data_IF_614693951440
#
_entry.id   IF_614693951440
#
_cell.length_a   1.000
_cell.length_b   1.000
_cell.length_c   1.000
_cell.angle_alpha   90.00
_cell.angle_beta   90.00
_cell.angle_gamma   90.00
#
_symmetry.space_group_name_H-M   'P 1'
#
loop_
_entity.id
_entity.type
_entity.pdbx_description
1 polymer ?
#
# COMPACT_ATOMS: atom_id res chain seq x y z
N UNK A 1 0.80 14.62 -44.47
CA UNK A 1 0.01 16.01 -43.03
C UNK A 1 -0.07 14.61 -41.93
N UNK A 2 0.67 14.77 -40.75
CA UNK A 2 1.61 15.83 -40.44
C UNK A 2 2.58 14.78 -39.13
N UNK A 3 4.16 15.24 -39.36
CA UNK A 3 4.67 14.92 -38.58
C UNK A 3 5.15 15.69 -37.11
N UNK A 4 4.32 15.54 -36.29
CA UNK A 4 3.82 16.73 -35.00
C UNK A 4 4.52 15.97 -34.10
N UNK A 5 4.90 14.18 -33.87
CA UNK A 5 5.21 13.77 -32.48
C UNK A 5 6.52 13.63 -32.44
N UNK A 6 7.28 14.24 -33.23
CA UNK A 6 8.73 14.03 -33.30
C UNK A 6 9.54 15.44 -31.95
N UNK A 7 9.09 16.44 -32.15
CA UNK A 7 9.87 17.32 -30.88
C UNK A 7 9.17 17.26 -29.31
N UNK A 8 8.35 16.25 -29.16
CA UNK A 8 7.49 15.99 -27.95
C UNK A 8 8.44 15.36 -27.40
N UNK A 9 9.01 14.30 -27.82
CA UNK A 9 9.90 13.45 -26.81
C UNK A 9 11.02 13.79 -26.26
N UNK A 10 11.55 14.47 -27.52
CA UNK A 10 13.21 15.23 -26.95
C UNK A 10 12.88 16.14 -25.58
N UNK A 11 11.60 16.59 -25.33
CA UNK A 11 11.32 17.57 -24.20
C UNK A 11 10.79 16.71 -23.16
N UNK A 12 10.12 15.43 -23.15
CA UNK A 12 9.44 14.87 -22.56
C UNK A 12 11.13 13.96 -21.30
N UNK A 13 11.91 13.63 -22.43
CA UNK A 13 13.01 13.30 -21.51
C UNK A 13 13.95 14.08 -20.66
N UNK A 14 14.25 15.51 -21.52
CA UNK A 14 14.85 16.82 -20.90
C UNK A 14 14.29 16.86 -19.19
N UNK A 15 13.07 17.02 -19.50
CA UNK A 15 11.92 17.14 -18.34
C UNK A 15 11.98 16.31 -17.05
N UNK A 16 12.05 14.60 -17.79
CA UNK A 16 12.39 13.41 -16.56
C UNK A 16 13.91 13.84 -15.88
N UNK A 17 14.76 14.13 -16.92
CA UNK A 17 16.68 14.68 -16.45
C UNK A 17 15.93 15.50 -15.16
N UNK A 18 15.13 16.78 -15.34
CA UNK A 18 14.77 17.67 -14.49
C UNK A 18 14.22 17.16 -13.22
N UNK A 19 13.67 16.61 -13.01
CA UNK A 19 12.56 15.69 -12.24
C UNK A 19 13.43 15.03 -11.42
N UNK A 20 14.21 13.91 -12.36
CA UNK A 20 15.42 12.93 -11.40
C UNK A 20 16.10 14.05 -10.58
N UNK A 21 16.87 15.04 -10.90
CA UNK A 21 17.74 15.18 -10.77
C UNK A 21 17.66 16.31 -9.44
N UNK A 22 16.73 16.21 -8.87
CA UNK A 22 15.78 16.99 -7.68
C UNK A 22 16.10 16.38 -6.81
N UNK A 23 16.29 14.85 -6.73
CA UNK A 23 16.51 13.80 -5.74
C UNK A 23 17.96 13.76 -5.33
N UNK A 24 19.19 14.36 -5.88
CA UNK A 24 20.05 14.73 -6.03
C UNK A 24 20.70 15.68 -4.70
N UNK A 25 22.13 15.63 -4.64
CA UNK A 25 22.60 17.21 -3.55
C UNK A 25 22.61 18.33 -4.43
N UNK A 26 23.11 18.12 -5.59
CA UNK A 26 23.53 18.84 -6.41
C UNK A 26 22.68 18.64 -8.09
N UNK A 27 21.46 19.12 -7.72
CA UNK A 27 20.36 19.28 -8.97
C UNK A 27 21.06 19.65 -10.26
N UNK A 28 21.39 20.49 -10.70
CA UNK A 28 22.09 21.19 -11.98
C UNK A 28 23.04 20.32 -12.47
N UNK A 29 23.95 19.66 -11.53
CA UNK A 29 25.10 18.90 -12.14
C UNK A 29 24.37 18.00 -11.89
N UNK A 30 23.29 16.73 -11.64
CA UNK A 30 22.81 15.52 -11.76
C UNK A 30 22.46 16.04 -13.36
N UNK A 31 21.72 16.88 -14.24
CA UNK A 31 20.99 17.19 -14.68
C UNK A 31 22.04 16.81 -15.99
N UNK A 32 23.12 17.89 -15.63
CA UNK A 32 24.31 17.97 -17.14
C UNK A 32 24.87 16.86 -16.90
N UNK A 33 24.77 15.50 -16.15
CA UNK A 33 25.18 14.61 -15.94
C UNK A 33 23.97 13.56 -16.47
N UNK A 34 22.63 13.70 -16.46
CA UNK A 34 21.87 12.51 -17.75
C UNK A 34 21.58 13.05 -19.08
N UNK A 35 22.18 14.45 -19.15
CA UNK A 35 21.97 14.65 -20.48
C UNK A 35 23.52 13.98 -21.47
N UNK A 36 24.61 14.37 -20.43
CA UNK A 36 25.96 13.87 -20.93
C UNK A 36 25.40 12.10 -21.36
N UNK A 37 25.12 11.44 -19.97
CA UNK A 37 24.73 10.32 -20.22
C UNK A 37 24.00 9.92 -21.44
N UNK A 38 22.46 10.30 -21.51
CA UNK A 38 21.85 10.46 -22.82
C UNK A 38 22.84 10.87 -24.06
N UNK A 39 23.80 11.46 -24.35
CA UNK A 39 24.08 11.86 -25.61
C UNK A 39 25.47 10.46 -25.86
N UNK A 40 25.95 9.66 -24.75
CA UNK A 40 26.85 8.62 -24.85
C UNK A 40 25.80 7.65 -25.78
N UNK A 41 24.62 7.32 -25.99
CA UNK A 41 23.70 6.49 -26.28
C UNK A 41 24.49 5.37 -26.41
N UNK A 42 25.01 5.03 -24.76
CA UNK A 42 25.30 3.42 -24.65
C UNK A 42 24.29 2.76 -24.14
N UNK A 43 24.55 1.60 -25.67
CA UNK A 43 22.82 0.67 -25.31
C UNK A 43 23.17 -0.30 -23.67
N UNK A 44 24.54 -0.68 -23.33
CA UNK A 44 25.00 -1.58 -22.55
C UNK A 44 24.69 -0.55 -21.05
N UNK A 45 25.02 0.55 -21.13
CA UNK A 45 24.56 1.27 -19.81
C UNK A 45 23.21 1.25 -19.31
N UNK A 46 22.14 1.40 -20.33
CA UNK A 46 21.17 1.73 -20.39
C UNK A 46 20.36 0.17 -20.09
N UNK A 47 20.80 -0.98 -20.50
CA UNK A 47 20.61 -1.94 -20.34
C UNK A 47 20.61 -2.35 -18.98
N UNK A 48 21.96 -2.15 -18.53
CA UNK A 48 22.59 -2.52 -17.32
C UNK A 48 21.35 -1.77 -15.79
N UNK A 49 21.38 -0.32 -16.42
CA UNK A 49 20.30 0.46 -15.51
C UNK A 49 18.72 -0.27 -15.59
N UNK A 50 18.37 -0.39 -16.97
CA UNK A 50 16.89 -0.89 -16.29
C UNK A 50 17.16 -2.71 -15.83
N UNK A 51 18.02 -3.73 -15.52
CA UNK A 51 18.16 -4.46 -14.95
C UNK A 51 18.31 -4.29 -13.61
N UNK A 52 19.10 -3.30 -13.22
CA UNK A 52 19.02 -2.66 -11.66
C UNK A 52 17.46 -2.51 -11.28
N UNK A 53 16.69 -1.69 -11.82
CA UNK A 53 15.50 -1.03 -11.40
C UNK A 53 14.00 -2.09 -12.03
N UNK A 54 14.42 -3.78 -12.46
CA UNK A 54 13.64 -4.84 -11.91
C UNK A 54 13.83 -5.62 -10.99
N UNK A 55 12.30 -5.18 -10.30
CA UNK A 55 12.19 -6.01 -8.87
C UNK A 55 12.62 -7.95 -8.91
N UNK A 56 13.22 -8.21 -10.16
CA UNK A 56 13.28 -9.50 -9.78
C UNK A 56 14.82 -9.60 -10.06
N UNK A 57 15.69 -8.81 -10.22
CA UNK A 57 17.13 -8.70 -10.27
C UNK A 57 17.27 -8.69 -8.49
N UNK A 58 18.15 -10.17 -8.63
CA UNK A 58 18.75 -10.57 -6.69
C UNK A 58 19.64 -9.65 -6.77
N UNK A 59 20.14 -10.32 -5.39
CA UNK A 59 21.33 -9.22 -4.66
C UNK A 59 22.74 -9.04 -5.31
N UNK A 60 22.62 -10.78 -5.82
CA UNK A 60 23.95 -11.20 -6.48
C UNK A 60 24.22 -10.35 -7.83
N UNK A 61 22.94 -10.52 -8.80
CA UNK A 61 22.68 -9.47 -10.19
C UNK A 61 22.97 -8.59 -10.13
N UNK A 62 22.67 -7.50 -9.03
CA UNK A 62 22.35 -6.01 -8.73
C UNK A 62 23.95 -5.75 -8.48
N UNK A 63 24.49 -6.25 -7.52
CA UNK A 63 26.27 -6.23 -7.26
C UNK A 63 26.90 -6.14 -8.29
N UNK A 64 26.81 -6.96 -9.06
CA UNK A 64 27.27 -7.52 -10.68
C UNK A 64 27.03 -6.34 -11.51
N UNK A 65 25.51 -6.64 -11.87
CA UNK A 65 24.96 -4.94 -12.76
C UNK A 65 25.97 -3.58 -12.25
N UNK A 66 26.21 -3.35 -11.35
CA UNK A 66 26.89 -1.69 -11.04
C UNK A 66 28.07 -2.36 -11.32
N UNK A 67 29.17 -3.34 -10.66
CA UNK A 67 30.19 -3.85 -11.18
C UNK A 67 30.66 -3.79 -12.52
N UNK A 68 29.92 -4.19 -13.71
CA UNK A 68 29.99 -4.10 -14.88
C UNK A 68 29.68 -2.69 -15.31
N UNK A 69 28.83 -1.65 -14.42
CA UNK A 69 28.17 -0.51 -15.35
C UNK A 69 29.84 0.32 -15.07
N UNK A 70 30.45 0.23 -14.05
CA UNK A 70 31.26 1.10 -13.12
C UNK A 70 33.09 0.67 -14.16
N UNK A 71 33.20 -0.70 -14.75
CA UNK A 71 34.38 -1.44 -15.34
C UNK A 71 33.80 -0.78 -16.80
N UNK A 72 32.55 -0.22 -17.28
CA UNK A 72 32.52 0.65 -18.72
C UNK A 72 32.83 1.90 -18.68
N UNK A 73 33.02 2.36 -17.57
CA UNK A 73 33.23 3.81 -17.71
C UNK A 73 34.78 3.82 -16.95
N UNK A 74 35.96 4.22 -17.38
CA UNK A 74 36.92 4.28 -16.90
C UNK A 74 36.54 5.11 -15.52
N UNK A 75 37.61 4.77 -14.27
CA UNK A 75 37.40 5.59 -13.22
C UNK A 75 37.64 7.05 -13.31
N UNK A 76 38.33 7.75 -14.63
CA UNK A 76 38.69 8.95 -14.66
C UNK A 76 37.42 9.49 -15.82
N UNK A 77 36.19 9.03 -15.91
CA UNK A 77 35.14 9.49 -16.71
C UNK A 77 34.53 10.43 -16.24
N UNK A 78 33.84 11.76 -16.55
CA UNK A 78 32.90 12.39 -15.55
C UNK A 78 32.06 12.01 -15.16
N UNK A 79 31.15 10.93 -15.47
CA UNK A 79 30.05 10.26 -15.21
C UNK A 79 30.51 9.31 -14.49
N UNK A 80 31.90 8.62 -13.90
CA UNK A 80 31.78 7.69 -13.01
C UNK A 80 31.45 7.74 -11.78
N UNK A 81 31.48 8.73 -10.57
CA UNK A 81 30.97 9.18 -9.73
C UNK A 81 28.88 9.17 -9.49
N UNK A 82 28.42 9.87 -10.84
CA UNK A 82 27.25 10.09 -11.27
C UNK A 82 26.34 8.80 -11.55
N UNK A 83 27.02 7.61 -11.91
CA UNK A 83 26.47 6.68 -12.37
C UNK A 83 27.09 5.63 -11.26
N UNK A 84 28.11 5.86 -10.36
CA UNK A 84 28.13 5.23 -9.00
C UNK A 84 27.13 5.28 -7.94
N UNK A 85 26.59 6.57 -8.10
CA UNK A 85 25.59 7.15 -6.90
C UNK A 85 24.15 6.45 -7.81
N UNK A 86 23.95 6.57 -8.70
CA UNK A 86 21.92 6.74 -9.90
C UNK A 86 22.42 4.79 -9.82
N UNK A 87 23.16 4.28 -9.80
CA UNK A 87 23.22 2.59 -9.65
C UNK A 87 22.40 1.94 -8.24
N UNK A 88 22.77 2.57 -7.30
CA UNK A 88 22.35 2.58 -6.08
C UNK A 88 21.07 3.36 -5.85
N UNK A 89 20.78 4.40 -6.67
CA UNK A 89 19.28 4.56 -6.52
C UNK A 89 18.58 3.83 -7.22
N UNK A 90 18.88 3.37 -8.21
CA UNK A 90 18.25 2.67 -9.11
C UNK A 90 17.96 0.75 -9.02
N UNK A 91 18.37 0.18 -7.93
CA UNK A 91 18.70 -0.81 -7.49
C UNK A 91 17.91 -1.01 -5.84
N UNK A 92 17.19 -2.51 -6.14
CA UNK A 92 17.05 -3.18 -4.54
C UNK A 92 18.21 -3.81 -4.00
N UNK A 93 18.77 -3.08 -3.89
CA UNK A 93 20.13 -4.08 -2.34
C UNK A 93 19.79 -3.91 -1.04
N UNK A 94 19.14 -3.09 -0.62
CA UNK A 94 18.64 -2.69 0.95
C UNK A 94 17.18 -3.59 0.62
N UNK A 95 16.51 -3.88 0.12
CA UNK A 95 15.34 -5.00 0.28
C UNK A 95 14.98 -5.40 -1.11
N UNK A 96 15.37 -6.67 -1.42
CA UNK A 96 14.75 -7.27 -2.67
C UNK A 96 13.87 -8.36 -2.21
N UNK A 97 13.60 -9.45 -3.40
CA UNK A 97 12.52 -10.35 -2.85
C UNK A 97 12.93 -11.33 -1.99
N UNK A 98 14.27 -11.70 -2.28
CA UNK A 98 15.03 -12.69 -1.05
C UNK A 98 14.61 -12.37 0.35
N UNK A 99 14.79 -10.91 0.51
CA UNK A 99 14.48 -10.28 2.34
C UNK A 99 12.85 -10.51 2.72
N UNK A 100 12.33 -10.29 1.35
CA UNK A 100 10.56 -10.43 1.74
C UNK A 100 10.58 -11.66 2.21
N UNK A 101 11.34 -13.33 1.44
CA UNK A 101 10.99 -14.48 1.74
C UNK A 101 11.90 -14.33 3.30
N UNK A 102 12.83 -13.69 3.42
CA UNK A 102 13.43 -13.76 4.54
C UNK A 102 13.14 -13.30 6.08
N UNK A 103 12.46 -11.89 5.71
CA UNK A 103 11.55 -11.78 6.48
C UNK A 103 9.99 -12.24 7.21
N UNK A 104 9.47 -12.91 5.79
CA UNK A 104 8.17 -13.68 6.03
C UNK A 104 8.65 -15.48 6.91
N UNK A 105 9.77 -15.48 6.92
CA UNK A 105 10.32 -16.58 7.09
C UNK A 105 10.95 -16.65 9.28
N UNK A 106 11.23 -15.11 9.09
CA UNK A 106 11.69 -14.68 10.38
C UNK A 106 10.69 -14.69 11.29
N UNK A 107 9.20 -13.78 10.83
CA UNK A 107 8.30 -13.87 11.63
C UNK A 107 7.74 -15.03 12.08
N UNK A 108 7.75 -16.59 11.11
CA UNK A 108 7.72 -17.59 11.72
C UNK A 108 8.32 -18.14 12.88
N UNK A 109 9.55 -17.59 13.05
CA UNK A 109 10.84 -18.80 13.80
C UNK A 109 10.35 -17.06 15.37
N UNK A 110 10.12 -16.51 15.07
CA UNK A 110 9.60 -15.14 15.91
C UNK A 110 8.28 -15.54 16.58
N UNK A 111 7.20 -15.75 16.11
CA UNK A 111 5.94 -16.55 16.32
C UNK A 111 6.44 -17.44 17.57
N UNK A 112 7.18 -18.15 17.10
CA UNK A 112 7.50 -19.81 18.29
C UNK A 112 7.79 -19.40 19.35
N UNK A 113 9.14 -18.23 18.91
CA UNK A 113 9.54 -17.77 20.36
C UNK A 113 8.61 -16.77 21.18
N UNK A 114 7.62 -16.32 20.71
CA UNK A 114 6.57 -15.53 21.66
C UNK A 114 7.05 -14.33 21.75
N UNK A 115 8.05 -13.92 20.07
CA UNK A 115 8.39 -12.61 20.42
C UNK A 115 8.10 -11.22 19.49
N UNK A 116 6.91 -11.09 20.41
CA UNK A 116 5.70 -10.04 19.83
C UNK A 116 6.15 -8.71 19.11
N UNK A 117 7.46 -8.02 20.17
CA UNK A 117 7.48 -6.73 19.43
C UNK A 117 8.42 -6.96 17.75
N UNK A 118 8.86 -7.82 17.89
CA UNK A 118 9.76 -8.69 16.70
C UNK A 118 8.85 -9.11 15.58
N UNK A 119 7.77 -9.59 15.92
CA UNK A 119 7.22 -10.10 15.15
C UNK A 119 6.17 -8.83 14.07
N UNK A 120 5.93 -7.43 15.13
CA UNK A 120 5.99 -6.48 14.63
C UNK A 120 6.53 -5.55 13.67
N UNK A 121 7.64 -5.57 14.35
CA UNK A 121 8.91 -5.28 13.24
C UNK A 121 8.64 -5.82 11.85
N UNK A 122 8.76 -6.88 11.86
CA UNK A 122 8.93 -7.87 10.46
C UNK A 122 7.81 -7.49 9.72
N UNK A 123 6.06 -7.29 10.49
CA UNK A 123 5.15 -6.72 9.63
C UNK A 123 5.15 -5.29 9.23
N UNK A 124 5.97 -4.61 9.86
CA UNK A 124 6.06 -2.75 9.57
C UNK A 124 6.81 -3.15 8.50
N UNK A 125 7.77 -3.34 8.25
CA UNK A 125 8.83 -3.49 7.33
C UNK A 125 7.57 -4.23 5.99
N UNK A 126 7.63 -5.18 6.37
CA UNK A 126 6.30 -5.75 4.72
C UNK A 126 5.59 -4.31 4.68
N UNK A 127 5.09 -3.70 5.37
CA UNK A 127 3.79 -2.93 5.01
C UNK A 127 4.66 -1.52 4.31
N UNK A 128 5.48 -1.13 4.48
CA UNK A 128 6.72 -0.05 4.07
C UNK A 128 6.98 -0.53 3.04
N UNK A 129 7.76 -1.97 2.32
CA UNK A 129 7.81 -2.43 1.30
C UNK A 129 6.75 -2.56 0.21
N UNK A 130 5.29 -3.35 0.71
CA UNK A 130 4.07 -2.94 -0.04
C UNK A 130 3.49 -1.65 -0.37
N UNK A 131 4.04 -0.75 0.42
CA UNK A 131 3.38 0.60 -0.07
C UNK A 131 4.22 1.59 -1.11
N UNK A 132 5.84 1.08 -0.76
CA UNK A 132 6.92 2.03 -1.74
C UNK A 132 7.28 0.84 -3.24
N UNK A 133 7.17 -0.01 -2.72
CA UNK A 133 7.96 -1.15 -3.68
C UNK A 133 7.07 -2.50 -4.19
N UNK A 134 5.65 -2.64 -3.94
CA UNK A 134 4.79 -3.77 -4.05
C UNK A 134 5.28 -4.46 -5.07
N UNK A 135 6.27 -4.29 -6.00
CA UNK A 135 6.05 -5.72 -6.55
C UNK A 135 7.35 -6.58 -6.75
N UNK A 136 8.10 -6.45 -5.06
CA UNK A 136 8.94 -6.81 -4.03
C UNK A 136 8.45 -7.79 -3.63
N UNK A 137 6.93 -7.88 -3.46
CA UNK A 137 5.99 -8.72 -2.98
C UNK A 137 5.64 -10.21 -4.19
N UNK A 138 5.83 -9.88 -5.27
CA UNK A 138 5.66 -10.92 -6.20
C UNK A 138 6.33 -11.95 -6.04
N UNK A 139 5.16 -13.74 -5.93
CA UNK A 139 6.14 -14.92 -5.30
C UNK A 139 6.30 -14.82 -4.03
N UNK A 140 5.54 -14.40 -2.94
CA UNK A 140 5.22 -14.37 -1.82
C UNK A 140 4.16 -14.66 -1.13
N UNK A 141 3.23 -15.29 -2.79
CA UNK A 141 1.78 -14.91 -1.95
C UNK A 141 1.03 -16.11 -1.59
N UNK A 142 1.49 -17.25 -1.77
CA UNK A 142 1.47 -18.15 -0.78
C UNK A 142 1.53 -18.44 0.52
N UNK A 143 2.46 -17.16 0.95
CA UNK A 143 3.41 -17.00 2.43
C UNK A 143 1.83 -16.49 2.82
N UNK A 144 1.97 -15.42 2.08
CA UNK A 144 0.94 -14.04 2.84
C UNK A 144 -0.62 -14.77 2.66
N UNK A 145 -0.81 -15.79 1.94
CA UNK A 145 -2.27 -16.47 2.26
C UNK A 145 -2.07 -17.57 3.72
N UNK A 146 -1.25 -17.97 3.82
CA UNK A 146 -1.15 -18.89 4.98
C UNK A 146 -0.63 -18.01 6.18
N UNK A 147 -0.32 -16.89 6.49
CA UNK A 147 0.31 -15.89 7.36
C UNK A 147 -2.04 -15.32 7.86
N UNK A 148 -2.75 -14.98 6.47
CA UNK A 148 -3.81 -14.58 6.52
C UNK A 148 -4.77 -16.05 7.54
N UNK A 149 -4.37 -17.01 7.34
CA UNK A 149 -5.52 -17.72 8.08
C UNK A 149 -4.24 -18.25 9.48
N UNK A 150 -3.39 -17.15 9.67
CA UNK A 150 -2.80 -17.31 11.26
C UNK A 150 -3.59 -16.97 12.32
N UNK A 151 -3.55 -17.38 13.98
CA UNK A 151 -4.32 -17.29 14.83
C UNK A 151 -3.49 -16.12 15.73
N UNK A 152 -2.02 -15.42 15.09
CA UNK A 152 -1.97 -14.61 15.59
C UNK A 152 -1.97 -13.15 15.33
N UNK A 153 -2.77 -12.22 15.88
CA UNK A 153 -3.60 -11.31 15.40
C UNK A 153 -2.71 -9.99 14.97
N UNK A 154 -1.17 -10.17 15.70
CA UNK A 154 -0.42 -9.07 14.93
C UNK A 154 0.07 -9.14 13.29
N UNK A 155 -0.01 -10.79 13.25
CA UNK A 155 0.40 -10.98 12.13
C UNK A 155 -0.81 -10.98 11.12
N UNK A 156 -1.43 -10.90 11.27
CA UNK A 156 -2.95 -11.16 10.74
C UNK A 156 -3.43 -9.76 10.44
N UNK A 157 -3.47 -8.58 11.09
CA UNK A 157 -3.42 -7.41 10.82
C UNK A 157 -2.46 -6.97 9.97
N UNK A 158 -0.95 -7.08 10.29
CA UNK A 158 0.21 -6.67 9.33
C UNK A 158 0.04 -7.54 7.65
N UNK A 159 -0.35 -8.81 7.55
CA UNK A 159 -0.83 -9.37 6.26
C UNK A 159 -2.13 -8.52 5.67
N UNK A 160 -2.99 -8.37 6.14
CA UNK A 160 -4.37 -7.33 5.72
C UNK A 160 -3.76 -5.79 5.30
N UNK A 161 -2.86 -5.56 5.82
CA UNK A 161 -2.05 -4.22 5.60
C UNK A 161 -1.47 -4.14 4.31
N UNK A 162 -0.34 -5.21 4.10
CA UNK A 162 0.30 -6.18 2.92
C UNK A 162 -0.62 -5.63 1.64
N UNK A 163 -2.07 -6.48 1.92
CA UNK A 163 -2.61 -6.67 0.39
C UNK A 163 -3.71 -5.67 0.49
N UNK A 164 -3.81 -5.16 1.25
CA UNK A 164 -4.56 -3.93 0.84
C UNK A 164 -3.25 -2.40 0.57
N UNK A 165 -2.45 -2.69 0.82
CA UNK A 165 -1.11 -2.12 -0.38
C UNK A 165 -0.81 -2.51 -1.65
N UNK A 166 -0.44 -4.04 -1.48
CA UNK A 166 0.25 -4.29 -2.88
C UNK A 166 -0.76 -5.16 -3.56
N UNK A 167 -1.98 -5.60 -2.84
CA UNK A 167 -2.91 -6.53 -3.62
C UNK A 167 -2.98 -6.28 -4.85
N UNK A 168 -3.35 -4.93 -5.59
CA UNK A 168 -3.24 -5.05 -6.94
C UNK A 168 -2.09 -5.57 -7.72
N UNK A 169 -1.07 -5.26 -7.30
CA UNK A 169 0.12 -5.89 -8.19
C UNK A 169 0.58 -7.10 -8.14
N UNK A 170 0.39 -7.73 -7.02
CA UNK A 170 0.22 -9.22 -6.91
C UNK A 170 -1.02 -9.89 -6.93
N UNK A 171 -2.03 -9.79 -7.45
CA UNK A 171 -3.35 -9.76 -7.95
C UNK A 171 -3.58 -11.09 -9.01
N UNK A 172 -2.64 -11.00 -10.12
CA UNK A 172 -2.72 -12.08 -10.79
C UNK A 172 -2.91 -13.49 -10.16
N UNK A 173 -1.50 -13.41 -9.73
CA UNK A 173 -0.77 -14.70 -8.82
C UNK A 173 -1.74 -14.53 -7.67
N UNK A 174 -2.72 -14.50 -7.19
CA UNK A 174 -3.49 -14.40 -5.89
C UNK A 174 -4.69 -14.94 -6.63
N UNK A 175 -5.12 -14.95 -7.80
CA UNK A 175 -6.42 -15.29 -8.71
C UNK A 175 -6.63 -16.87 -8.52
N UNK A 176 -5.64 -17.52 -8.20
CA UNK A 176 -5.74 -19.03 -8.17
C UNK A 176 -6.53 -19.56 -6.98
N UNK A 177 -6.31 -18.19 -5.79
CA UNK A 177 -6.94 -18.74 -4.42
C UNK A 177 -7.54 -17.79 -4.32
N UNK A 178 -7.72 -17.21 -5.32
CA UNK A 178 -9.19 -16.22 -4.80
C UNK A 178 -10.34 -16.40 -4.12
N UNK A 179 -11.30 -17.14 -4.21
CA UNK A 179 -12.13 -17.94 -3.70
C UNK A 179 -11.85 -18.01 -2.29
N UNK A 180 -11.10 -18.59 -2.09
CA UNK A 180 -10.49 -18.71 -0.41
C UNK A 180 -9.92 -17.63 0.59
N UNK A 181 -9.75 -16.89 -0.37
CA UNK A 181 -9.30 -15.28 0.23
C UNK A 181 -10.67 -14.50 0.56
N UNK A 182 -11.25 -14.12 -0.23
CA UNK A 182 -12.13 -13.46 -0.50
C UNK A 182 -13.18 -13.98 0.47
N UNK A 183 -13.59 -15.21 0.78
CA UNK A 183 -14.48 -15.14 1.87
C UNK A 183 -13.85 -15.26 3.16
N UNK A 184 -12.36 -15.71 3.09
CA UNK A 184 -11.55 -15.21 4.81
C UNK A 184 -11.54 -13.65 4.86
N UNK A 185 -11.32 -12.81 3.74
CA UNK A 185 -11.27 -11.06 4.06
C UNK A 185 -13.11 -10.80 4.59
N UNK A 186 -13.93 -11.50 3.68
CA UNK A 186 -15.33 -10.85 4.13
C UNK A 186 -15.71 -11.48 5.33
N UNK A 187 -15.41 -12.34 6.14
CA UNK A 187 -15.21 -12.79 7.37
C UNK A 187 -14.66 -11.73 8.07
N UNK A 188 -13.44 -11.51 8.27
CA UNK A 188 -12.67 -10.53 8.93
C UNK A 188 -13.03 -9.46 8.83
N UNK A 189 -13.81 -8.89 7.91
CA UNK A 189 -14.84 -7.98 7.55
C UNK A 189 -15.86 -7.72 8.92
N UNK A 190 -16.29 -8.82 8.99
CA UNK A 190 -17.86 -9.33 9.80
C UNK A 190 -17.17 -9.37 11.38
N UNK A 191 -16.21 -10.15 11.57
CA UNK A 191 -15.87 -10.59 13.08
C UNK A 191 -14.26 -10.44 13.52
N UNK A 192 -13.64 -9.37 12.43
CA UNK A 192 -12.69 -8.86 12.52
C UNK A 192 -12.70 -7.67 14.06
N UNK A 193 -11.70 -7.48 14.57
CA UNK A 193 -11.24 -6.61 14.99
C UNK A 193 -11.24 -5.05 14.33
N UNK A 194 -11.75 -4.02 14.97
CA UNK A 194 -11.64 -2.44 14.19
C UNK A 194 -11.01 -2.32 13.35
N UNK A 195 -9.50 -2.80 13.27
CA UNK A 195 -8.02 -2.63 12.29
C UNK A 195 -8.24 -3.01 11.61
N UNK A 196 -8.60 -4.64 11.70
CA UNK A 196 -8.70 -6.22 10.84
C UNK A 196 -9.88 -5.51 9.63
N UNK A 197 -11.17 -5.15 9.91
CA UNK A 197 -11.92 -4.86 9.37
C UNK A 197 -12.18 -4.00 8.36
N UNK A 198 -10.72 -2.58 9.08
CA UNK A 198 -10.95 -1.61 7.87
C UNK A 198 -9.81 -2.05 6.92
N UNK A 199 -8.95 -3.01 7.24
CA UNK A 199 -7.83 -3.64 6.24
C UNK A 199 -8.66 -4.35 5.38
N UNK A 200 -9.49 -5.33 5.76
CA UNK A 200 -9.72 -6.51 4.84
C UNK A 200 -10.94 -5.78 3.91
N UNK A 201 -11.31 -4.57 4.11
CA UNK A 201 -12.10 -3.99 3.24
C UNK A 201 -11.03 -3.83 2.33
N UNK A 202 -10.18 -2.73 2.34
CA UNK A 202 -9.35 -2.20 1.74
C UNK A 202 -8.34 -3.54 0.82
N UNK A 203 -7.88 -4.63 1.34
CA UNK A 203 -7.21 -5.85 0.87
C UNK A 203 -8.35 -6.15 -0.35
N UNK A 204 -9.80 -6.92 -0.05
CA UNK A 204 -10.84 -7.36 -0.94
C UNK A 204 -10.77 -6.07 -2.33
N UNK A 205 -10.97 -5.04 -2.28
CA UNK A 205 -11.05 -3.87 -2.90
C UNK A 205 -9.36 -3.58 -3.51
N UNK A 206 -8.53 -4.06 -3.23
CA UNK A 206 -7.55 -4.76 -4.00
C UNK A 206 -6.94 -5.57 -4.99
N UNK A 207 -7.36 -6.75 -4.09
CA UNK A 207 -6.82 -8.32 -4.69
C UNK A 207 -7.95 -8.45 -5.43
N UNK A 208 -9.61 -7.82 -5.73
CA UNK A 208 -10.42 -8.19 -6.76
C UNK A 208 -10.27 -7.51 -8.09
N UNK A 209 -11.28 -7.92 -9.06
CA UNK A 209 -10.63 -7.31 -10.62
C UNK A 209 -12.02 -5.92 -10.59
N UNK A 210 -12.91 -6.13 -10.00
CA UNK A 210 -14.22 -4.82 -10.33
C UNK A 210 -13.99 -4.07 -8.94
N UNK A 211 -12.72 -3.46 -8.11
CA UNK A 211 -12.49 -3.22 -7.20
C UNK A 211 -13.49 -3.40 -5.78
N UNK A 212 -14.09 -4.77 -5.74
CA UNK A 212 -14.57 -5.13 -4.68
C UNK A 212 -15.96 -4.83 -4.63
N UNK A 213 -16.55 -4.47 -5.57
CA UNK A 213 -18.14 -3.93 -5.86
C UNK A 213 -18.78 -4.45 -5.62
N UNK A 214 -18.79 -6.07 -6.25
CA UNK A 214 -19.58 -6.86 -5.83
C UNK A 214 -19.44 -7.57 -4.70
N UNK A 215 -18.21 -8.16 -4.28
CA UNK A 215 -18.50 -8.73 -2.58
C UNK A 215 -18.56 -7.24 -1.43
N UNK A 216 -18.22 -5.98 -1.86
CA UNK A 216 -18.80 -5.05 -0.93
C UNK A 216 -20.09 -4.85 -0.63
N UNK A 217 -20.72 -5.07 -2.02
CA UNK A 217 -22.21 -4.92 -2.17
C UNK A 217 -22.94 -6.33 -1.50
N UNK A 218 -22.50 -7.49 -1.28
CA UNK A 218 -23.04 -8.50 -0.82
C UNK A 218 -23.03 -8.31 0.67
N UNK A 219 -21.56 -7.88 1.50
CA UNK A 219 -21.62 -7.49 2.44
C UNK A 219 -22.31 -6.63 3.55
N UNK A 220 -22.30 -5.80 2.35
CA UNK A 220 -23.01 -4.12 2.93
C UNK A 220 -24.17 -4.62 3.39
N UNK A 221 -25.00 -5.30 2.53
CA UNK A 221 -26.20 -5.59 3.28
C UNK A 221 -25.83 -6.05 4.79
N UNK A 222 -25.57 -7.29 4.74
CA UNK A 222 -25.35 -7.51 6.20
C UNK A 222 -24.53 -6.51 7.34
N UNK A 223 -24.59 -5.91 6.83
CA UNK A 223 -23.61 -4.58 7.95
C UNK A 223 -25.18 -4.19 8.23
N UNK A 224 -25.50 -3.77 7.67
CA UNK A 224 -26.96 -2.78 7.95
C UNK A 224 -27.53 -3.39 8.78
N UNK A 225 -27.93 -4.59 8.55
CA UNK A 225 -28.80 -5.69 9.22
C UNK A 225 -27.93 -5.99 10.59
N UNK A 226 -26.37 -6.22 10.57
CA UNK A 226 -25.89 -5.64 12.23
C UNK A 226 -26.06 -4.39 12.84
N UNK A 227 -26.41 -3.54 12.28
CA UNK A 227 -26.09 -1.85 12.54
C UNK A 227 -27.51 -1.73 13.16
N UNK A 228 -28.34 -1.98 12.81
CA UNK A 228 -29.88 -2.04 13.57
C UNK A 228 -30.07 -3.18 14.59
N UNK A 229 -29.25 -4.04 14.37
CA UNK A 229 -28.84 -5.01 15.76
C UNK A 229 -28.06 -4.79 16.84
N UNK A 230 -27.23 -3.23 16.69
CA UNK A 230 -26.57 -3.23 17.51
C UNK A 230 -25.22 -4.14 17.94
N UNK A 231 -25.21 -5.07 17.11
CA UNK A 231 -23.89 -5.79 17.36
C UNK A 231 -22.76 -5.42 16.73
N UNK A 232 -21.83 -5.47 17.51
CA UNK A 232 -20.40 -5.22 17.18
C UNK A 232 -19.65 -3.48 16.56
N UNK A 233 -20.55 -2.95 16.92
CA UNK A 233 -20.90 -1.43 16.22
C UNK A 233 -19.57 -0.96 15.98
N UNK A 234 -18.53 -0.85 16.52
CA UNK A 234 -17.25 0.03 16.57
C UNK A 234 -16.47 -0.53 14.91
N UNK A 235 -16.79 -2.05 14.93
CA UNK A 235 -16.30 -2.29 13.70
C UNK A 235 -17.34 -2.47 12.28
N UNK A 236 -18.64 -2.32 12.96
CA UNK A 236 -19.63 -2.21 11.85
C UNK A 236 -19.37 -0.77 10.93
N UNK A 237 -19.15 0.08 12.01
CA UNK A 237 -19.37 1.76 11.90
C UNK A 237 -17.84 1.86 10.47
N UNK A 238 -16.83 1.20 11.89
CA UNK A 238 -15.73 1.19 10.70
C UNK A 238 -15.47 0.99 9.31
N UNK A 239 -16.39 -0.56 9.13
CA UNK A 239 -16.23 -1.03 7.70
C UNK A 239 -17.23 0.00 6.46
N UNK A 240 -18.40 0.56 7.25
CA UNK A 240 -19.04 1.13 6.50
C UNK A 240 -18.76 2.93 5.78
N UNK A 241 -17.34 2.96 7.26
CA UNK A 241 -16.78 4.37 6.95
C UNK A 241 -15.49 3.72 5.35
N UNK A 242 -15.54 2.24 5.80
CA UNK A 242 -14.33 2.19 4.56
C UNK A 242 -15.31 2.04 3.18
N UNK A 243 -16.16 1.44 3.42
CA UNK A 243 -17.17 1.09 2.24
C UNK A 243 -17.72 2.72 1.49
N UNK A 244 -17.45 3.95 2.01
CA UNK A 244 -17.98 5.09 1.84
C UNK A 244 -16.87 5.63 1.47
N UNK A 245 -15.60 5.10 1.52
CA UNK A 245 -14.58 5.70 0.69
C UNK A 245 -13.96 4.98 -0.24
N UNK A 246 -14.09 3.38 -0.28
CA UNK A 246 -13.34 2.92 -1.06
C UNK A 246 -14.69 2.10 -2.32
N UNK A 247 -15.67 2.65 -2.36
CA UNK A 247 -16.60 2.05 -3.06
C UNK A 247 -17.78 2.81 -2.95
N UNK A 248 -18.07 4.17 -2.97
CA UNK A 248 -19.29 5.23 -3.26
C UNK A 248 -20.70 4.65 -3.52
N UNK A 249 -20.52 4.13 -5.02
CA UNK A 249 -21.59 3.80 -5.22
C UNK A 249 -22.56 2.46 -4.35
N UNK A 250 -21.74 1.71 -3.66
CA UNK A 250 -22.32 1.25 -3.19
C UNK A 250 -23.13 1.37 -1.51
N UNK A 251 -22.26 2.53 -1.13
CA UNK A 251 -22.24 3.03 0.15
C UNK A 251 -23.63 4.04 -0.19
N UNK A 252 -23.99 4.60 -1.41
CA UNK A 252 -25.28 5.52 -1.64
C UNK A 252 -26.51 4.80 -1.68
N UNK A 253 -26.41 3.66 -2.04
CA UNK A 253 -27.86 2.67 -1.87
C UNK A 253 -28.50 2.83 -0.40
N UNK A 254 -27.45 3.02 0.53
CA UNK A 254 -28.54 3.18 1.67
C UNK A 254 -28.07 4.31 2.60
N UNK A 255 -27.66 5.26 1.92
CA UNK A 255 -26.47 6.34 2.54
C UNK A 255 -27.43 7.25 3.52
N UNK A 256 -28.89 7.19 3.55
CA UNK A 256 -29.71 8.47 4.04
C UNK A 256 -30.27 6.96 5.13
N UNK A 257 -30.32 5.63 5.50
CA UNK A 257 -31.28 5.15 6.50
C UNK A 257 -29.19 4.71 7.46
N UNK A 258 -28.43 4.65 6.83
CA UNK A 258 -27.13 4.81 8.19
C UNK A 258 -27.15 5.96 8.65
N UNK A 259 -26.98 7.63 8.02
CA UNK A 259 -26.80 8.67 8.53
C UNK A 259 -27.73 8.94 9.46
N UNK A 260 -29.00 9.03 9.18
CA UNK A 260 -30.35 8.48 10.30
C UNK A 260 -29.72 7.66 11.73
N UNK A 261 -29.32 6.63 11.25
CA UNK A 261 -29.01 5.96 12.39
C UNK A 261 -27.69 6.73 13.34
N UNK A 262 -27.28 7.21 12.44
CA UNK A 262 -26.21 7.49 13.47
C UNK A 262 -26.04 9.07 14.08
N UNK A 263 -27.20 9.84 13.10
CA UNK A 263 -27.56 11.03 13.83
C UNK A 263 -28.43 10.75 15.21
N UNK A 264 -29.03 9.55 15.15
CA UNK A 264 -30.63 9.20 16.20
C UNK A 264 -29.69 8.81 17.14
N UNK A 265 -29.31 7.58 16.73
CA UNK A 265 -28.84 6.51 17.90
C UNK A 265 -27.34 6.45 18.62
N UNK A 266 -26.56 7.08 18.03
CA UNK A 266 -25.05 7.53 18.45
C UNK A 266 -24.98 8.42 18.96
N UNK A 267 -25.13 9.71 17.77
CA UNK A 267 -24.81 11.48 18.44
C UNK A 267 -25.80 11.92 18.94
N UNK A 268 -27.15 11.31 18.73
CA UNK A 268 -28.57 12.13 19.38
C UNK A 268 -28.70 11.66 21.32
N UNK A 269 -27.97 10.12 21.71
CA UNK A 269 -27.71 9.64 23.24
C UNK A 269 -26.83 10.99 23.39
N UNK A 270 -27.54 11.94 24.33
CA UNK A 270 -27.24 12.58 25.50
C UNK A 270 -26.41 11.87 26.74
N UNK A 271 -25.30 11.56 26.69
CA UNK A 271 -24.85 10.83 27.76
C UNK A 271 -25.39 11.77 29.33
N UNK A 272 -26.31 11.07 29.63
CA UNK A 272 -26.69 11.58 30.99
C UNK A 272 -25.96 11.83 32.31
N UNK A 273 -25.32 13.08 32.26
CA UNK A 273 -24.07 13.39 32.94
C UNK A 273 -24.21 12.89 35.11
N UNK A 274 -24.05 11.74 34.82
CA UNK A 274 -23.88 11.37 36.35
C UNK A 274 -22.17 11.25 36.56
N UNK A 275 -21.74 12.00 37.32
CA UNK A 275 -20.53 12.93 37.55
C UNK A 275 -19.85 12.06 38.49
N UNK A 276 -18.47 11.84 37.13
CA UNK A 276 -16.94 12.23 37.68
C UNK A 276 -16.04 12.32 36.95
N UNK A 277 -15.66 13.72 36.95
CA UNK A 277 -14.56 14.29 35.80
C UNK A 277 -13.25 12.96 36.01
N UNK A 278 -12.80 13.15 35.48
CA UNK A 278 -10.93 12.95 34.71
C UNK A 278 -10.49 11.84 34.77
N UNK A 279 -10.89 11.51 33.40
CA UNK A 279 -9.30 11.02 32.22
C UNK A 279 -9.20 12.30 31.68
N UNK A 280 -7.70 12.53 31.25
CA UNK A 280 -7.13 13.32 30.63
C UNK A 280 -6.94 12.95 29.12
N UNK A 281 -7.36 13.21 28.46
CA UNK A 281 -6.67 13.27 26.67
C UNK A 281 -6.68 11.84 26.86
N UNK A 282 -7.93 11.00 26.25
CA UNK A 282 -7.39 9.38 25.04
C UNK A 282 -6.67 9.86 24.38
N UNK A 283 -5.98 8.92 24.20
CA UNK A 283 -4.39 8.90 23.34
C UNK A 283 -5.32 8.76 21.64
N UNK A 284 -5.39 9.34 20.98
CA UNK A 284 -5.54 9.37 19.38
C UNK A 284 -5.69 7.99 18.49
N UNK A 285 -4.93 7.20 19.44
CA UNK A 285 -5.11 5.61 18.80
C UNK A 285 -6.29 5.23 19.20
N UNK A 286 -7.14 5.79 20.05
CA UNK A 286 -8.56 5.13 20.41
C UNK A 286 -9.59 5.41 19.30
N UNK A 287 -9.63 6.68 18.55
CA UNK A 287 -10.84 7.19 18.26
C UNK A 287 -10.31 7.70 16.51
N UNK A 288 -10.48 6.96 15.69
CA UNK A 288 -10.18 7.77 14.39
C UNK A 288 -11.55 7.93 13.83
N UNK A 289 -11.46 9.41 14.12
CA UNK A 289 -12.64 9.98 13.56
C UNK A 289 -12.47 9.97 11.66
N UNK A 290 -12.48 9.49 11.04
CA UNK A 290 -12.46 9.29 10.01
C UNK A 290 -14.15 9.86 9.33
N UNK A 291 -15.23 9.43 9.51
CA UNK A 291 -16.44 10.02 9.54
C UNK A 291 -16.75 11.36 8.90
N UNK A 292 -16.18 12.60 10.07
CA UNK A 292 -16.34 13.99 9.61
C UNK A 292 -15.64 14.32 8.49
N UNK A 293 -14.64 14.08 8.10
CA UNK A 293 -14.39 13.94 6.69
C UNK A 293 -15.52 13.83 5.24
N UNK A 294 -15.95 12.55 5.22
CA UNK A 294 -16.79 12.45 4.24
C UNK A 294 -18.25 13.56 4.18
N UNK A 295 -18.69 13.58 5.79
CA UNK A 295 -19.65 14.55 6.21
C UNK A 295 -19.55 16.39 5.65
N UNK A 296 -18.06 17.02 5.52
CA UNK A 296 -17.68 17.86 5.14
C UNK A 296 -17.52 18.30 4.07
N UNK A 297 -17.40 17.64 3.18
CA UNK A 297 -17.37 17.24 1.84
C UNK A 297 -18.93 17.61 0.98
N UNK A 298 -20.08 16.95 1.38
CA UNK A 298 -21.28 17.69 1.15
C UNK A 298 -21.97 18.89 1.42
N UNK A 299 -21.39 19.31 2.72
CA UNK A 299 -21.98 20.80 3.08
C UNK A 299 -20.94 22.49 2.33
N UNK A 300 -19.86 21.29 1.36
CA UNK A 300 -19.28 22.59 0.15
C UNK A 300 -19.94 22.02 -1.29
N UNK A 301 -20.74 21.75 -1.55
CA UNK A 301 -21.27 21.01 -3.04
C UNK A 301 -22.45 21.56 -2.80
N UNK A 302 -23.25 21.97 -1.34
CA UNK A 302 -24.65 22.72 -1.53
C UNK A 302 -24.58 24.40 -1.61
N UNK A 303 -22.98 24.92 -1.73
CA UNK A 303 -23.17 26.42 -1.81
C UNK A 303 -21.67 26.29 -2.79
N UNK A 304 -22.13 26.36 -4.29
CA UNK A 304 -21.67 26.65 -5.06
C UNK A 304 -22.34 26.50 -6.11
#
# INVERSE_FOLDING_TARGET
MQDNEAPEIPKKVLFSFQLMSRSTSDPVKAEESFQTLDRLKNANIWKILLNLLDPNTSFHQASSCQDELLKILAERHQLYDFLSMLSMKCSYLLFNKEHVEEILLEATVLKSAGNTLYIQTCMNILVILARFSPSLLGGAEEELIYFLKDDNEIIKEGILQVLAKAGSTIREQLAVSSSSIDLKLERLCLEGNRRQAKYAVHALAAITKDDGLKSLSVLYKSLVDMLQEKTHLPAVLQFLGCIAQTAMPVFETRETEIEEFIKSEILGCSIDADGSAKECWDDKRVFGMEFRKCISKESKKTIM
#
